data_IF_277413693693
#
_entry.id   IF_277413693693
#
_cell.length_a   1.000
_cell.length_b   1.000
_cell.length_c   1.000
_cell.angle_alpha   90.00
_cell.angle_beta   90.00
_cell.angle_gamma   90.00
#
_symmetry.space_group_name_H-M   'P 1'
#
loop_
_entity.id
_entity.type
_entity.pdbx_description
1 polymer ?
#
# COMPACT_ATOMS: atom_id res chain seq x y z
N UNK A 1 -49.45 26.42 35.05
CA UNK A 1 -47.77 26.96 35.56
C UNK A 1 -46.88 25.10 35.18
N UNK A 2 -46.16 25.33 34.44
CA UNK A 2 -45.12 24.63 34.34
C UNK A 2 -45.14 23.17 33.80
N UNK A 3 -45.29 23.03 32.43
CA UNK A 3 -43.84 22.64 31.34
C UNK A 3 -43.10 21.15 32.34
N UNK A 4 -43.53 20.07 32.24
CA UNK A 4 -43.17 18.92 32.78
C UNK A 4 -43.31 17.50 30.99
N UNK A 5 -42.96 18.10 29.52
CA UNK A 5 -43.12 17.45 28.54
C UNK A 5 -42.13 17.14 27.97
N UNK A 6 -41.12 17.94 27.96
CA UNK A 6 -39.67 18.19 26.99
C UNK A 6 -38.23 17.98 27.41
N UNK A 7 -38.00 16.54 27.65
CA UNK A 7 -36.65 16.01 28.30
C UNK A 7 -36.77 14.70 28.16
N UNK A 8 -36.82 14.13 27.08
CA UNK A 8 -36.73 12.83 26.82
C UNK A 8 -36.26 12.45 25.65
N UNK A 9 -35.90 13.50 24.84
CA UNK A 9 -35.88 13.02 23.24
C UNK A 9 -34.99 13.62 22.94
N UNK A 10 -33.40 14.35 23.74
CA UNK A 10 -32.58 14.62 22.85
C UNK A 10 -31.49 13.87 24.03
N UNK A 11 -31.17 12.99 23.93
CA UNK A 11 -30.03 12.02 24.39
C UNK A 11 -29.81 11.36 23.18
N UNK A 12 -30.07 11.58 21.81
CA UNK A 12 -29.30 10.20 21.17
C UNK A 12 -28.68 10.40 19.72
N UNK A 13 -28.35 11.60 19.78
CA UNK A 13 -27.55 12.69 18.52
C UNK A 13 -26.87 13.35 18.79
N UNK A 14 -25.11 11.91 19.33
CA UNK A 14 -24.07 12.78 18.91
C UNK A 14 -23.13 11.75 18.88
N UNK A 15 -23.43 10.70 17.98
CA UNK A 15 -22.29 9.78 18.32
C UNK A 15 -21.69 9.19 16.57
N UNK A 16 -21.28 10.23 15.73
CA UNK A 16 -20.87 10.32 14.41
C UNK A 16 -19.54 9.70 14.70
N UNK A 17 -19.04 8.51 14.87
CA UNK A 17 -17.92 8.05 14.36
C UNK A 17 -17.21 8.60 12.80
N UNK A 18 -16.48 9.18 13.13
CA UNK A 18 -15.50 9.53 12.64
C UNK A 18 -14.80 8.45 11.79
N UNK A 19 -15.62 7.32 10.97
CA UNK A 19 -14.93 6.43 10.13
C UNK A 19 -14.50 6.98 8.93
N UNK A 20 -12.81 6.73 9.61
CA UNK A 20 -11.73 6.74 8.44
C UNK A 20 -12.04 6.00 7.28
N UNK A 21 -12.35 5.98 6.08
CA UNK A 21 -12.45 5.45 5.13
C UNK A 21 -11.18 4.36 4.83
N UNK A 22 -11.30 3.38 5.79
CA UNK A 22 -9.82 2.52 5.12
C UNK A 22 -10.34 1.98 3.83
N UNK A 23 -9.04 2.92 3.18
CA UNK A 23 -9.25 2.28 1.85
C UNK A 23 -8.55 0.79 1.44
N UNK A 24 -9.42 0.70 0.42
CA UNK A 24 -9.90 -1.06 0.13
C UNK A 24 -8.86 -1.27 -0.74
N UNK A 25 -7.58 -2.23 -0.26
CA UNK A 25 -6.70 -2.64 -1.16
C UNK A 25 -7.36 -3.19 -2.63
N UNK A 26 -6.65 -2.07 -3.54
CA UNK A 26 -7.09 -2.90 -4.77
C UNK A 26 -5.32 -3.32 -5.79
N UNK A 27 -5.49 -4.75 -5.20
CA UNK A 27 -4.21 -5.96 -5.86
C UNK A 27 -4.56 -5.53 -7.52
N UNK A 28 -5.58 -5.27 -8.25
CA UNK A 28 -5.42 -5.01 -9.52
C UNK A 28 -5.16 -4.17 -10.14
N UNK A 29 -5.24 -2.91 -9.11
CA UNK A 29 -4.58 -1.44 -9.87
C UNK A 29 -3.21 -1.70 -9.39
N UNK A 30 -3.05 -2.31 -7.92
CA UNK A 30 -1.43 -2.62 -7.71
C UNK A 30 -0.49 -2.96 -8.97
N UNK A 31 -1.19 -4.60 -9.98
CA UNK A 31 -1.01 -4.85 -10.92
C UNK A 31 -0.57 -3.97 -11.81
N UNK A 32 -1.48 -3.10 -12.30
CA UNK A 32 -1.09 -2.31 -13.28
C UNK A 32 -0.03 -1.98 -13.24
N UNK A 33 -0.29 -0.98 -12.17
CA UNK A 33 0.98 -0.01 -11.90
C UNK A 33 2.78 -0.33 -11.76
N UNK A 34 2.33 -1.87 -11.38
CA UNK A 34 3.33 -3.07 -11.24
C UNK A 34 3.91 -3.27 -12.95
N UNK A 35 3.10 -3.15 -14.16
CA UNK A 35 3.27 -3.56 -14.66
C UNK A 35 3.81 -2.18 -15.81
N UNK A 36 3.37 -0.88 -15.55
CA UNK A 36 3.42 -0.15 -16.66
C UNK A 36 4.99 0.41 -15.65
N UNK A 37 5.52 0.44 -14.20
CA UNK A 37 6.59 1.26 -13.82
C UNK A 37 7.63 0.71 -13.31
N UNK A 38 7.32 -0.87 -12.83
CA UNK A 38 8.16 -1.59 -12.39
C UNK A 38 8.93 -2.90 -13.12
N UNK A 39 8.10 -3.47 -13.94
CA UNK A 39 8.59 -4.65 -14.73
C UNK A 39 9.56 -4.40 -15.45
N UNK A 40 9.96 -3.51 -15.64
CA UNK A 40 10.92 -3.08 -17.09
C UNK A 40 12.35 -3.48 -16.15
N UNK A 41 12.67 -3.27 -14.33
CA UNK A 41 13.29 -4.16 -13.70
C UNK A 41 13.22 -5.20 -12.79
N UNK A 42 11.84 -5.13 -12.85
CA UNK A 42 11.24 -6.83 -11.69
C UNK A 42 10.44 -7.43 -12.50
N UNK A 43 11.12 -7.47 -13.81
CA UNK A 43 9.82 -8.56 -14.58
C UNK A 43 10.17 -10.32 -13.48
N UNK A 44 8.82 -10.53 -13.41
CA UNK A 44 8.88 -12.02 -12.74
C UNK A 44 9.74 -12.05 -11.53
N UNK A 45 9.40 -10.77 -10.63
CA UNK A 45 9.81 -10.78 -9.34
C UNK A 45 11.49 -10.84 -9.60
N UNK A 46 12.12 -10.48 -10.17
CA UNK A 46 13.49 -10.37 -10.36
C UNK A 46 14.03 -9.39 -10.19
N UNK A 47 15.38 -8.40 -10.54
CA UNK A 47 16.24 -7.45 -10.69
C UNK A 47 16.91 -7.65 -11.59
N UNK A 48 17.66 -7.11 -12.99
CA UNK A 48 17.98 -6.84 -14.20
C UNK A 48 19.42 -5.92 -13.55
N UNK A 49 18.95 -5.12 -13.07
CA UNK A 49 20.23 -4.50 -12.01
C UNK A 49 20.86 -4.99 -11.16
N UNK A 50 20.13 -5.39 -10.00
CA UNK A 50 20.87 -6.04 -8.93
C UNK A 50 20.47 -7.54 -8.87
N UNK A 51 21.37 -8.24 -9.64
CA UNK A 51 20.58 -9.90 -9.31
C UNK A 51 20.02 -10.35 -7.95
N UNK A 52 20.98 -10.18 -7.33
CA UNK A 52 20.51 -10.59 -5.41
C UNK A 52 19.69 -9.60 -4.66
N UNK A 53 18.81 -8.99 -5.43
CA UNK A 53 17.83 -7.79 -5.13
C UNK A 53 16.73 -8.12 -5.76
N UNK A 54 16.14 -9.37 -5.54
CA UNK A 54 14.99 -9.32 -6.25
C UNK A 54 13.77 -9.27 -5.09
N UNK A 55 12.62 -9.21 -5.71
CA UNK A 55 11.20 -8.74 -5.32
C UNK A 55 10.43 -10.57 -4.48
N UNK A 56 11.54 -11.90 -4.66
CA UNK A 56 10.93 -13.04 -3.85
C UNK A 56 11.05 -12.86 -2.36
N UNK A 57 10.38 -14.02 -1.89
CA UNK A 57 10.20 -13.91 -0.51
C UNK A 57 11.49 -13.56 0.15
N UNK A 58 12.15 -14.80 0.17
CA UNK A 58 13.63 -14.75 1.04
C UNK A 58 14.22 -13.44 0.75
N UNK A 59 14.43 -13.25 -0.65
CA UNK A 59 15.23 -12.37 -0.88
C UNK A 59 14.60 -10.69 -0.21
N UNK A 60 13.02 -10.50 0.03
CA UNK A 60 12.55 -9.43 0.72
C UNK A 60 12.73 -9.82 2.16
N UNK A 61 12.50 -10.82 2.73
CA UNK A 61 12.93 -11.54 4.16
C UNK A 61 14.47 -11.24 4.48
N UNK A 62 15.27 -11.51 4.18
CA UNK A 62 16.88 -11.19 3.96
C UNK A 62 17.19 -9.58 4.12
N UNK A 63 16.15 -9.14 3.47
CA UNK A 63 16.55 -7.54 3.09
C UNK A 63 16.27 -6.41 3.97
N UNK A 64 15.05 -7.34 4.75
CA UNK A 64 14.19 -6.32 5.73
C UNK A 64 12.93 -5.86 4.60
N UNK A 65 12.25 -6.05 3.60
CA UNK A 65 11.72 -5.06 3.06
C UNK A 65 10.39 -6.73 2.58
N UNK A 66 10.14 -7.28 3.40
CA UNK A 66 8.61 -8.59 3.72
C UNK A 66 7.79 -7.46 4.37
N UNK A 67 7.80 -6.30 3.93
CA UNK A 67 6.46 -5.65 4.52
C UNK A 67 5.94 -4.08 3.56
N UNK A 68 4.43 -4.26 3.68
CA UNK A 68 4.25 -3.17 2.95
C UNK A 68 4.73 -1.35 3.06
N UNK A 69 4.36 -1.16 4.50
CA UNK A 69 5.31 -0.35 4.89
C UNK A 69 6.70 -0.21 4.18
N UNK A 70 7.43 -0.92 4.19
CA UNK A 70 9.18 -1.04 3.73
C UNK A 70 9.22 -0.65 2.34
N UNK A 71 8.52 -1.47 1.23
CA UNK A 71 8.32 -1.37 -0.38
C UNK A 71 7.75 0.27 -0.14
N UNK A 72 6.20 0.48 0.16
CA UNK A 72 6.01 1.50 -0.03
C UNK A 72 6.65 3.33 0.50
N UNK A 73 7.67 2.46 1.29
CA UNK A 73 8.79 3.70 1.59
C UNK A 73 9.96 3.73 0.41
N UNK A 74 10.40 2.81 0.21
CA UNK A 74 11.08 2.72 -0.98
C UNK A 74 10.90 2.86 -2.44
N UNK A 75 9.65 2.28 -2.73
CA UNK A 75 9.01 3.27 -4.13
C UNK A 75 9.08 4.66 -4.38
N UNK A 76 8.39 5.00 -2.60
CA UNK A 76 8.13 6.61 -2.71
C UNK A 76 9.33 7.26 -2.91
N UNK A 77 10.51 6.77 -2.15
CA UNK A 77 11.71 7.47 -2.11
C UNK A 77 12.92 7.07 -3.27
N UNK A 78 12.81 6.20 -3.83
CA UNK A 78 14.13 5.43 -4.28
C UNK A 78 14.68 4.34 -3.58
N UNK A 79 16.01 3.85 -4.58
CA UNK A 79 17.24 3.86 -3.39
C UNK A 79 17.98 3.45 -4.71
N UNK A 80 19.04 4.05 -5.01
CA UNK A 80 20.56 4.14 -6.00
C UNK A 80 20.16 4.02 -7.55
N UNK A 81 20.14 3.03 -8.27
CA UNK A 81 19.30 2.59 -9.59
C UNK A 81 18.14 2.70 -9.73
N UNK A 82 16.96 2.87 -8.38
CA UNK A 82 15.65 2.47 -8.59
C UNK A 82 14.94 4.01 -8.35
N UNK A 83 14.34 4.40 -9.18
CA UNK A 83 13.71 6.16 -9.38
C UNK A 83 12.74 6.06 -8.10
N UNK A 84 12.45 7.21 -7.64
CA UNK A 84 11.53 7.52 -7.08
C UNK A 84 10.56 7.58 -7.12
N UNK A 85 9.70 7.10 -6.58
CA UNK A 85 8.14 7.52 -7.42
C UNK A 85 6.71 8.32 -6.76
N UNK A 86 7.41 8.63 -5.22
CA UNK A 86 6.41 9.66 -5.07
C UNK A 86 6.79 10.88 -5.68
N UNK A 87 5.65 11.44 -5.65
CA UNK A 87 5.08 12.74 -6.75
C UNK A 87 4.96 12.36 -7.84
N UNK A 88 5.10 10.99 -8.50
CA UNK A 88 4.87 10.60 -9.86
C UNK A 88 3.61 9.80 -9.36
N UNK A 89 3.19 9.02 -8.75
CA UNK A 89 1.93 7.51 -7.97
C UNK A 89 1.69 8.99 -7.23
N UNK A 90 0.15 8.56 -6.76
CA UNK A 90 -0.52 8.55 -5.92
C UNK A 90 -0.22 7.95 -4.25
N UNK A 91 -0.29 8.36 -2.85
CA UNK A 91 0.30 7.53 -1.78
C UNK A 91 -0.83 6.49 -2.23
N UNK A 92 -2.01 6.01 -1.95
CA UNK A 92 -2.57 5.11 -2.54
C UNK A 92 -2.13 3.93 -3.83
N UNK A 93 -1.63 4.53 -4.88
CA UNK A 93 -1.05 3.35 -6.02
C UNK A 93 0.29 3.18 -5.30
N UNK A 94 0.88 3.71 -4.74
CA UNK A 94 1.97 2.95 -4.60
C UNK A 94 1.96 1.96 -3.29
N UNK A 95 0.46 2.51 -2.41
CA UNK A 95 0.29 1.61 -1.42
C UNK A 95 -0.12 -0.31 -2.00
N UNK A 96 -0.78 0.63 -3.38
CA UNK A 96 -1.88 -1.03 -3.66
C UNK A 96 -0.39 -1.41 -4.71
N UNK A 97 0.64 -0.96 -5.43
CA UNK A 97 1.92 -1.62 -5.84
C UNK A 97 2.46 -2.10 -4.24
N UNK A 98 2.59 -1.86 -3.68
CA UNK A 98 3.73 -2.30 -2.39
C UNK A 98 2.37 -3.70 -1.98
N UNK A 99 1.36 -3.73 -1.83
CA UNK A 99 0.02 -4.91 -1.56
C UNK A 99 0.57 -5.79 -3.08
N UNK A 100 0.47 -5.14 -3.62
CA UNK A 100 0.48 -6.37 -4.82
C UNK A 100 1.60 -6.97 -4.95
N UNK A 101 3.21 -6.22 -4.67
CA UNK A 101 4.43 -7.74 -4.89
C UNK A 101 4.35 -7.96 -3.37
N UNK A 102 4.03 -7.90 -1.98
CA UNK A 102 4.11 -9.04 -0.79
C UNK A 102 2.98 -10.12 -1.36
N UNK A 103 1.64 -9.76 -1.93
CA UNK A 103 0.85 -10.91 -2.54
C UNK A 103 1.44 -12.16 -3.58
N UNK A 104 2.40 -11.26 -4.21
CA UNK A 104 3.16 -11.96 -5.50
C UNK A 104 4.39 -12.54 -4.76
N UNK A 105 5.17 -12.37 -3.58
CA UNK A 105 6.43 -12.63 -3.62
C UNK A 105 6.56 -13.56 -3.34
N UNK A 106 5.51 -14.83 -2.99
CA UNK A 106 5.85 -16.44 -2.79
C UNK A 106 5.11 -17.16 -3.66
N UNK A 107 4.76 -16.47 -5.28
CA UNK A 107 4.32 -17.34 -6.34
C UNK A 107 5.18 -16.69 -7.74
N UNK A 108 6.84 -15.81 -7.00
CA UNK A 108 7.65 -15.91 -8.07
C UNK A 108 8.30 -16.66 -8.21
N UNK A 109 9.15 -17.59 -9.46
CA UNK A 109 9.61 -18.52 -9.45
C UNK A 109 11.24 -18.31 -9.01
#
# INVERSE_FOLDING_TARGET
MKNFFFGFFIACLALISFQNPAQALDISNGENIFTANCSACHAGGNNVIMIDKTLKKDALDKNQMNSVSAITYQVTNGKNAMPAFGGRLSEPDIEDVANFVISKSDKWD
#
